data_IF_482890320500
#
_entry.id   IF_482890320500
#
_cell.length_a   1.000
_cell.length_b   1.000
_cell.length_c   1.000
_cell.angle_alpha   90.00
_cell.angle_beta   90.00
_cell.angle_gamma   90.00
#
_symmetry.space_group_name_H-M   'P 1'
#
loop_
_entity.id
_entity.type
_entity.pdbx_description
1 polymer ?
#
# COMPACT_ATOMS: atom_id res chain seq x y z
N UNK A 1 7.83 -19.60 6.54
CA UNK A 1 7.83 -18.62 5.78
C UNK A 1 8.60 -18.92 4.40
N UNK A 2 7.89 -18.14 3.62
CA UNK A 2 8.42 -18.71 2.09
C UNK A 2 8.71 -17.02 1.67
N UNK A 3 9.34 -16.43 2.41
CA UNK A 3 9.50 -14.79 1.75
C UNK A 3 10.72 -15.33 0.78
N UNK A 4 10.28 -14.85 -0.42
CA UNK A 4 11.31 -14.26 -1.39
C UNK A 4 10.89 -13.60 -2.68
N UNK A 5 12.25 -12.60 -3.36
CA UNK A 5 11.59 -11.84 -4.05
C UNK A 5 10.97 -11.93 -5.03
N UNK A 6 10.14 -11.35 -5.95
CA UNK A 6 9.10 -12.01 -6.86
C UNK A 6 7.64 -12.00 -6.34
N UNK A 7 7.67 -11.84 -5.28
CA UNK A 7 5.60 -12.32 -4.39
C UNK A 7 5.39 -10.70 -5.48
N UNK A 8 3.97 -11.32 -5.85
CA UNK A 8 3.24 -9.82 -6.41
C UNK A 8 1.80 -9.84 -5.41
N UNK A 9 1.58 -8.84 -5.44
CA UNK A 9 -0.05 -8.61 -4.49
C UNK A 9 -0.55 -7.74 -5.40
N UNK A 10 -2.41 -7.82 -5.25
CA UNK A 10 -2.54 -6.60 -6.24
C UNK A 10 -4.15 -6.44 -5.11
N UNK A 11 -4.83 -5.13 -4.96
CA UNK A 11 -5.70 -4.52 -5.29
C UNK A 11 -6.37 -3.84 -5.70
N UNK A 12 -7.85 -3.46 -5.81
CA UNK A 12 -8.55 -2.79 -6.70
C UNK A 12 -9.50 -2.24 -5.61
N UNK A 13 -9.57 -0.54 -6.10
CA UNK A 13 -10.83 0.24 -5.14
C UNK A 13 -11.95 1.07 -6.38
N UNK A 14 -13.22 1.11 -5.92
CA UNK A 14 -13.47 2.22 -6.27
C UNK A 14 -13.86 3.38 -6.37
N UNK A 15 -13.42 4.56 -7.13
CA UNK A 15 -13.28 5.64 -6.62
C UNK A 15 -14.58 6.25 -6.19
N UNK A 16 -15.21 6.07 -4.96
CA UNK A 16 -16.54 6.68 -4.59
C UNK A 16 -16.06 8.22 -4.00
N UNK A 17 -17.38 8.47 -3.64
CA UNK A 17 -17.26 10.43 -3.03
C UNK A 17 -15.94 10.07 -1.88
N UNK A 18 -16.00 9.32 -1.09
CA UNK A 18 -14.92 8.94 0.23
C UNK A 18 -13.69 8.81 -0.33
N UNK A 19 -13.32 8.39 -1.32
CA UNK A 19 -11.97 8.36 -2.01
C UNK A 19 -11.56 9.49 -2.65
N UNK A 20 -12.27 10.38 -2.83
CA UNK A 20 -11.79 11.72 -3.13
C UNK A 20 -10.68 12.96 -2.78
N UNK A 21 -10.15 13.70 -3.13
CA UNK A 21 -9.13 14.55 -2.71
C UNK A 21 -9.77 15.65 -1.56
N UNK A 22 -10.85 16.17 -2.30
CA UNK A 22 -12.35 16.72 -1.44
C UNK A 22 -12.40 16.35 -0.18
N UNK A 23 -12.72 14.89 -0.27
CA UNK A 23 -13.31 13.97 0.89
C UNK A 23 -11.94 14.36 1.85
N UNK A 24 -10.89 14.59 1.50
CA UNK A 24 -9.44 13.73 2.43
C UNK A 24 -8.99 15.47 2.87
N UNK A 25 -9.55 16.43 2.41
CA UNK A 25 -9.24 17.63 2.72
C UNK A 25 -7.85 17.59 1.61
N UNK A 26 -7.66 16.96 0.72
CA UNK A 26 -5.92 17.16 0.24
C UNK A 26 -6.04 17.92 -1.17
N UNK A 27 -6.96 18.64 -1.42
CA UNK A 27 -7.25 19.29 -2.25
C UNK A 27 -8.99 19.94 -2.35
N UNK A 28 -9.77 20.59 -3.47
CA UNK A 28 -10.94 20.68 -3.69
C UNK A 28 -11.58 19.99 -4.63
N UNK A 29 -11.03 19.58 -5.30
CA UNK A 29 -11.15 19.01 -6.44
C UNK A 29 -11.97 17.42 -6.18
N UNK A 30 -13.20 16.79 -6.90
CA UNK A 30 -13.87 15.57 -6.47
C UNK A 30 -12.99 14.63 -7.70
N UNK A 31 -12.07 14.37 -7.60
CA UNK A 31 -11.29 13.16 -8.17
C UNK A 31 -10.73 12.28 -7.52
N UNK A 32 -10.13 11.24 -7.40
CA UNK A 32 -9.27 9.94 -6.39
C UNK A 32 -8.26 10.89 -6.41
N UNK A 33 -8.23 11.04 -5.04
CA UNK A 33 -7.17 11.87 -3.63
C UNK A 33 -5.59 10.41 -3.65
N UNK A 34 -4.25 11.15 -3.41
CA UNK A 34 -3.68 10.97 -3.12
C UNK A 34 -3.27 10.11 -2.04
N UNK A 35 -4.01 10.40 -1.04
CA UNK A 35 -4.06 9.41 0.62
C UNK A 35 -5.05 8.35 -0.19
N UNK A 36 -5.78 7.96 -0.34
CA UNK A 36 -6.85 6.52 -1.24
C UNK A 36 -5.34 5.93 -2.02
N UNK A 37 -4.89 6.70 -3.01
CA UNK A 37 -3.61 5.89 -3.63
C UNK A 37 -2.42 5.44 -2.81
N UNK A 38 -2.43 5.97 -1.98
CA UNK A 38 -1.60 5.79 -0.77
C UNK A 38 -2.04 4.39 -0.17
N UNK A 39 -2.74 4.21 0.06
CA UNK A 39 -3.96 2.70 0.93
C UNK A 39 -3.99 2.16 -0.07
N UNK A 40 -3.93 2.34 -1.17
CA UNK A 40 -4.56 1.16 -2.16
C UNK A 40 -3.40 0.39 -2.08
N UNK A 41 -1.90 1.41 -2.91
CA UNK A 41 -0.80 0.69 -3.31
C UNK A 41 -0.07 -0.32 -1.85
N UNK A 42 -0.65 0.56 -0.59
CA UNK A 42 0.12 -0.21 0.34
C UNK A 42 -0.97 -1.54 0.44
N UNK A 43 -2.46 -1.74 0.50
CA UNK A 43 -2.95 -3.18 0.47
C UNK A 43 -2.43 -3.82 -0.40
N UNK A 44 -1.84 -3.37 -1.82
CA UNK A 44 -1.17 -4.27 -2.69
C UNK A 44 0.29 -4.95 -2.24
N UNK A 45 0.71 -4.24 -1.64
CA UNK A 45 1.88 -4.69 -0.77
C UNK A 45 1.58 -5.89 0.24
N UNK A 46 0.58 -5.54 1.29
CA UNK A 46 0.39 -6.49 2.27
C UNK A 46 -0.31 -8.07 1.12
N UNK A 47 -0.95 -7.57 0.29
CA UNK A 47 -1.75 -8.71 0.03
C UNK A 47 -0.43 -9.72 -1.28
N UNK A 48 0.60 -9.08 -1.33
CA UNK A 48 1.73 -9.80 -1.76
C UNK A 48 2.48 -10.84 -0.56
N UNK A 49 2.33 -10.21 0.22
CA UNK A 49 2.69 -11.23 1.82
C UNK A 49 1.72 -12.15 2.14
N UNK A 50 0.98 -12.56 1.60
CA UNK A 50 -0.54 -13.68 2.05
C UNK A 50 0.13 -14.71 2.44
N UNK A 51 -0.12 -15.33 2.89
CA UNK A 51 0.68 -16.19 3.53
C UNK A 51 1.79 -16.81 3.56
N UNK A 52 2.70 -15.89 3.84
CA UNK A 52 3.77 -15.90 3.41
C UNK A 52 4.63 -15.34 5.05
N UNK A 53 4.21 -15.02 5.67
CA UNK A 53 4.94 -15.25 7.54
C UNK A 53 4.99 -15.96 8.44
N UNK A 54 5.64 -15.69 9.03
CA UNK A 54 5.38 -16.63 9.97
C UNK A 54 4.60 -16.41 11.16
N UNK A 55 3.63 -17.71 11.73
CA UNK A 55 2.64 -16.97 12.53
C UNK A 55 3.27 -16.22 13.70
N UNK A 56 2.45 -15.24 14.09
CA UNK A 56 2.13 -14.05 14.78
C UNK A 56 2.67 -12.43 14.32
N UNK A 57 3.31 -12.89 13.12
CA UNK A 57 4.39 -11.67 12.40
C UNK A 57 3.10 -11.01 11.52
N UNK A 58 3.40 -9.96 11.13
CA UNK A 58 2.67 -8.95 10.33
C UNK A 58 3.81 -8.28 9.80
N UNK A 59 3.52 -6.66 8.68
CA UNK A 59 4.19 -5.75 8.95
C UNK A 59 3.44 -4.48 8.74
N UNK A 60 4.16 -3.84 8.87
CA UNK A 60 3.80 -2.19 9.03
C UNK A 60 4.72 -1.32 8.00
N UNK A 61 3.97 -0.06 7.53
CA UNK A 61 4.31 0.44 6.15
C UNK A 61 5.66 1.47 6.95
N UNK A 62 6.53 1.64 6.58
CA UNK A 62 7.73 2.43 7.28
C UNK A 62 8.28 3.43 6.37
N UNK A 63 7.46 3.40 4.87
CA UNK A 63 8.01 4.32 4.01
C UNK A 63 7.38 4.22 2.48
N UNK A 64 7.17 5.33 1.78
CA UNK A 64 6.23 5.66 0.59
C UNK A 64 7.03 6.73 -0.52
N UNK A 65 7.05 6.35 -1.21
CA UNK A 65 7.96 7.42 -2.21
C UNK A 65 7.27 7.37 -3.54
N UNK A 66 6.27 8.09 -4.04
CA UNK A 66 5.24 7.99 -5.00
C UNK A 66 4.93 9.16 -5.98
N UNK A 67 4.83 8.76 -7.08
CA UNK A 67 4.20 9.85 -8.11
C UNK A 67 2.94 9.37 -8.51
N UNK A 68 2.00 10.90 -7.99
CA UNK A 68 0.46 10.58 -8.88
C UNK A 68 0.88 11.11 -9.91
N UNK A 69 0.47 10.82 -10.74
CA UNK A 69 0.47 10.67 -12.38
C UNK A 69 -0.74 11.28 -13.32
N UNK A 70 -1.58 11.08 -12.46
CA UNK A 70 -2.84 11.38 -13.25
C UNK A 70 -4.22 11.07 -12.62
N UNK A 71 -4.99 11.98 -12.99
CA UNK A 71 -6.21 12.07 -11.91
C UNK A 71 -7.28 11.26 -12.87
N UNK A 72 -8.23 10.65 -11.66
CA UNK A 72 -9.13 9.45 -12.03
C UNK A 72 -10.79 9.94 -11.76
N UNK A 73 -11.56 9.99 -12.09
CA UNK A 73 -13.13 10.71 -11.87
C UNK A 73 -13.82 9.31 -11.05
N UNK A 74 -14.70 10.10 -10.26
CA UNK A 74 -15.56 9.24 -9.28
C UNK A 74 -16.27 7.99 -10.39
N UNK A 75 -16.58 6.87 -10.17
CA UNK A 75 -17.12 5.96 -10.71
C UNK A 75 -16.14 5.23 -11.50
N UNK A 76 -14.38 5.84 -11.62
CA UNK A 76 -14.53 4.40 -12.09
C UNK A 76 -13.15 3.63 -10.92
N UNK A 77 -12.75 2.36 -11.45
CA UNK A 77 -11.67 1.72 -10.85
C UNK A 77 -10.05 1.79 -10.64
N UNK A 78 -9.73 1.75 -9.69
CA UNK A 78 -8.15 2.02 -9.68
C UNK A 78 -7.60 0.45 -8.90
N UNK A 79 -7.06 0.18 -10.23
CA UNK A 79 -6.34 -1.32 -9.58
C UNK A 79 -4.52 -0.81 -9.30
N UNK A 80 -4.08 -1.36 -8.10
CA UNK A 80 -2.37 -1.35 -7.51
C UNK A 80 -1.82 -2.81 -7.78
N UNK A 81 -1.00 -2.82 -8.10
CA UNK A 81 0.16 -3.96 -8.16
C UNK A 81 1.06 -3.67 -7.36
N UNK A 82 2.01 -4.50 -6.29
CA UNK A 82 3.04 -4.25 -5.99
C UNK A 82 3.93 -5.71 -6.16
N UNK A 83 5.18 -5.69 -6.01
CA UNK A 83 6.05 -6.13 -6.51
C UNK A 83 7.29 -6.64 -5.35
N UNK A 84 7.82 -7.40 -4.69
CA UNK A 84 8.63 -7.75 -3.53
C UNK A 84 9.56 -7.78 -3.97
N UNK A 85 10.48 -6.70 -3.92
CA UNK A 85 11.98 -6.19 -5.04
C UNK A 85 13.47 -6.37 -4.06
N UNK A 86 13.11 -6.76 -2.61
CA UNK A 86 14.44 -6.75 -1.81
C UNK A 86 13.82 -7.21 -0.43
N UNK A 87 14.65 -7.63 0.31
CA UNK A 87 14.52 -8.55 1.84
C UNK A 87 15.78 -8.13 2.25
N UNK A 88 16.05 -7.02 3.14
CA UNK A 88 17.12 -6.98 4.09
C UNK A 88 16.51 -7.05 5.60
N UNK A 89 17.27 -8.55 5.92
CA UNK A 89 16.91 -8.63 7.35
C UNK A 89 14.91 -8.60 7.45
N UNK A 90 14.56 -7.92 8.58
CA UNK A 90 12.59 -7.52 8.52
C UNK A 90 12.23 -6.54 7.35
N UNK A 91 13.40 -6.26 7.14
CA UNK A 91 12.73 -4.84 5.65
C UNK A 91 12.74 -4.91 4.53
N UNK A 92 11.50 -5.13 3.80
CA UNK A 92 11.09 -5.36 2.79
C UNK A 92 10.54 -4.11 1.75
N UNK A 93 11.31 -4.16 0.54
CA UNK A 93 10.95 -3.03 -0.47
C UNK A 93 10.12 -3.84 -1.53
N UNK A 94 9.12 -2.63 -1.80
CA UNK A 94 8.20 -3.13 -3.14
C UNK A 94 7.90 -1.99 -3.83
N UNK A 95 8.26 -2.25 -5.18
CA UNK A 95 8.03 -1.57 -6.44
C UNK A 95 6.35 -1.29 -6.48
N UNK A 96 5.42 -0.29 -6.75
CA UNK A 96 4.39 -0.63 -6.57
C UNK A 96 3.61 0.69 -8.06
N UNK A 97 2.67 0.24 -8.55
CA UNK A 97 2.24 0.64 -9.65
C UNK A 97 0.41 0.86 -9.72
N UNK A 98 -0.05 1.55 -9.86
CA UNK A 98 -1.26 1.72 -9.84
C UNK A 98 -1.65 2.56 -11.48
N UNK A 99 -3.27 1.87 -11.79
CA UNK A 99 -3.77 2.05 -13.14
C UNK A 99 -4.81 2.08 -12.89
N UNK A 100 -5.44 3.02 -14.26
CA UNK A 100 -7.18 3.12 -13.79
C UNK A 100 -7.58 2.45 -15.43
N UNK A 101 -8.70 3.04 -15.92
CA UNK A 101 -9.08 2.09 -17.24
C UNK A 101 -8.02 2.91 -18.38
N UNK A 102 -7.95 3.72 -18.16
CA UNK A 102 -7.15 5.04 -19.23
C UNK A 102 -5.88 4.55 -19.09
N UNK A 103 -5.30 4.88 -18.40
CA UNK A 103 -3.27 5.26 -17.79
C UNK A 103 -3.12 4.40 -16.81
N UNK A 104 -1.65 4.59 -16.80
CA UNK A 104 -0.90 4.51 -15.19
C UNK A 104 -1.38 5.55 -14.82
N UNK A 105 -2.02 5.58 -13.48
CA UNK A 105 -1.80 6.82 -12.44
C UNK A 105 -0.80 7.28 -11.53
N UNK A 106 -0.30 6.18 -11.32
CA UNK A 106 0.88 6.31 -9.89
C UNK A 106 1.82 4.90 -10.17
N UNK A 107 3.17 5.36 -9.22
CA UNK A 107 3.84 4.65 -9.21
C UNK A 107 5.00 4.84 -8.55
N UNK A 108 5.64 4.25 -7.85
CA UNK A 108 7.08 4.14 -6.70
C UNK A 108 7.32 3.03 -6.01
N UNK A 109 8.19 3.85 -4.81
CA UNK A 109 8.89 2.21 -4.30
C UNK A 109 7.94 2.33 -2.49
N UNK A 110 8.31 1.64 -1.89
CA UNK A 110 7.40 1.29 -0.47
C UNK A 110 8.21 0.32 0.26
N UNK A 111 8.47 0.42 1.77
CA UNK A 111 9.06 -0.41 2.41
C UNK A 111 8.19 0.01 3.44
N UNK A 112 8.02 -1.28 4.17
CA UNK A 112 7.63 -2.38 4.93
C UNK A 112 8.16 -3.04 5.86
N UNK A 113 8.30 -3.36 7.23
CA UNK A 113 9.03 -4.00 7.87
C UNK A 113 8.45 -4.82 8.66
N UNK A 114 9.10 -6.06 8.96
CA UNK A 114 8.14 -7.44 9.55
C UNK A 114 8.31 -7.05 11.00
N UNK A 115 6.98 -7.39 11.89
CA UNK A 115 6.87 -7.01 12.89
C UNK A 115 6.75 -8.69 13.76
N UNK A 116 6.62 -9.25 15.35
CA UNK A 116 6.06 -9.65 15.86
C UNK A 116 4.62 -8.51 16.67
N UNK A 117 3.77 -9.10 16.16
CA UNK A 117 2.37 -8.61 16.03
C UNK A 117 2.75 -7.79 17.73
N UNK A 118 2.22 -9.04 18.39
CA UNK A 118 1.84 -8.79 19.89
C UNK A 118 3.06 -8.36 20.48
N UNK A 119 4.56 -8.22 20.16
CA UNK A 119 5.42 -7.95 20.84
C UNK A 119 5.43 -6.23 20.52
N UNK A 120 5.12 -5.94 19.32
CA UNK A 120 5.36 -4.39 18.59
C UNK A 120 4.28 -4.19 19.45
N UNK A 121 3.22 -4.23 19.72
CA UNK A 121 1.98 -4.21 20.65
C UNK A 121 2.28 -3.57 22.04
N UNK A 122 2.70 -4.84 22.78
CA UNK A 122 2.74 -4.55 24.07
C UNK A 122 3.86 -3.68 24.09
N UNK A 123 4.58 -3.09 23.60
CA UNK A 123 5.81 -2.49 23.44
C UNK A 123 5.26 -0.57 23.52
N UNK A 124 4.26 -1.04 22.48
CA UNK A 124 3.90 0.65 22.27
C UNK A 124 2.57 0.63 23.37
N UNK A 125 2.38 -0.02 24.12
CA UNK A 125 1.19 0.29 25.21
C UNK A 125 1.43 0.24 26.29
N UNK A 126 3.00 -0.78 26.57
CA UNK A 126 3.71 -0.29 27.40
C UNK A 126 3.56 -0.34 29.55
N UNK A 127 4.26 -0.23 30.44
CA UNK A 127 3.85 0.29 31.11
C UNK A 127 3.82 1.63 31.08
N UNK A 128 3.01 1.86 32.00
CA UNK A 128 2.70 3.72 32.18
C UNK A 128 4.11 4.19 32.35
#
# INVERSE_FOLDING_TARGET
MNLETGLRGRATMRVDHDKTAEAWGSGDVPVYGTPSLVALLETAAVNALAGKLAPGETTVGTWLEISHLAATLVGADVTAEAELVGIEGRRLTFTVVAHDHRTKIGEGSHHRMIVARDRFLAKLLGPP
#
